data_IF_583698096091
#
_entry.id   IF_583698096091
#
_cell.length_a   1.000
_cell.length_b   1.000
_cell.length_c   1.000
_cell.angle_alpha   90.00
_cell.angle_beta   90.00
_cell.angle_gamma   90.00
#
_symmetry.space_group_name_H-M   'P 1'
#
loop_
_entity.id
_entity.type
_entity.pdbx_description
1 polymer ?
#
# COMPACT_ATOMS: atom_id res chain seq x y z
N UNK A 1 29.23 3.10 6.73
CA UNK A 1 28.47 3.55 5.55
C UNK A 1 28.76 5.15 5.84
N UNK A 2 29.25 5.83 4.61
CA UNK A 2 30.04 7.58 4.46
C UNK A 2 28.80 8.32 4.25
N UNK A 3 28.46 9.35 4.71
CA UNK A 3 27.19 10.13 4.64
C UNK A 3 27.56 10.52 3.22
N UNK A 4 28.24 10.78 2.47
CA UNK A 4 28.04 11.38 0.94
C UNK A 4 27.58 10.37 0.04
N UNK A 5 27.02 8.72 0.87
CA UNK A 5 25.84 7.45 -0.58
C UNK A 5 24.48 7.61 0.46
N UNK A 6 24.38 9.19 1.14
CA UNK A 6 23.04 9.61 0.86
C UNK A 6 22.43 10.45 -0.10
N UNK A 7 21.80 9.92 -1.46
CA UNK A 7 20.79 10.54 -2.23
C UNK A 7 20.62 11.53 -1.68
N UNK A 8 20.69 12.81 -2.25
CA UNK A 8 20.51 14.03 -2.61
C UNK A 8 18.86 14.10 -2.07
N UNK A 9 18.31 15.20 -1.61
CA UNK A 9 16.81 15.05 -1.13
C UNK A 9 15.75 15.60 -2.53
N UNK A 10 16.76 16.10 -3.55
CA UNK A 10 16.46 16.60 -4.71
C UNK A 10 16.40 15.70 -5.62
N UNK A 11 16.69 14.86 -5.38
CA UNK A 11 16.94 13.18 -6.24
C UNK A 11 15.51 12.13 -6.01
N UNK A 12 14.86 12.74 -4.61
CA UNK A 12 14.16 11.80 -4.27
C UNK A 12 13.20 12.03 -5.22
N UNK A 13 12.51 12.97 -6.07
CA UNK A 13 11.44 13.53 -6.98
C UNK A 13 11.47 12.43 -8.13
N UNK A 14 12.83 11.95 -8.73
CA UNK A 14 12.85 11.07 -9.45
C UNK A 14 12.74 9.60 -9.44
N UNK A 15 12.38 9.39 -7.63
CA UNK A 15 11.56 7.93 -7.44
C UNK A 15 10.11 7.69 -8.16
N UNK A 16 10.03 6.89 -8.79
CA UNK A 16 8.64 6.90 -9.65
C UNK A 16 7.74 6.39 -8.28
N UNK A 17 6.79 7.89 -8.22
CA UNK A 17 6.00 7.74 -6.90
C UNK A 17 4.75 7.25 -7.87
N UNK A 18 4.25 6.40 -7.71
CA UNK A 18 3.30 5.67 -7.77
C UNK A 18 1.83 6.68 -7.92
N UNK A 19 1.26 7.22 -9.38
CA UNK A 19 -0.04 7.67 -9.30
C UNK A 19 -0.93 7.44 -8.23
N UNK A 20 -1.84 7.96 -7.93
CA UNK A 20 -3.49 7.54 -6.52
C UNK A 20 -3.77 6.09 -7.29
N UNK A 21 -3.82 6.25 -9.12
CA UNK A 21 -4.45 4.51 -9.57
C UNK A 21 -3.49 3.51 -8.94
N UNK A 22 -2.13 3.99 -9.62
CA UNK A 22 -1.42 2.54 -9.26
C UNK A 22 -1.05 2.25 -8.21
N UNK A 23 -0.72 3.47 -6.59
CA UNK A 23 -1.28 2.82 -5.41
C UNK A 23 -2.48 1.89 -5.57
N UNK A 24 -3.75 2.30 -5.65
CA UNK A 24 -4.85 1.51 -5.36
C UNK A 24 -4.86 0.27 -5.86
N UNK A 25 -4.63 0.53 -7.54
CA UNK A 25 -4.13 -1.13 -7.92
C UNK A 25 -3.03 -2.29 -7.03
N UNK A 26 -2.06 -1.78 -6.53
CA UNK A 26 -0.95 -2.38 -6.03
C UNK A 26 -1.60 -2.61 -4.56
N UNK A 27 -2.16 -1.63 -4.35
CA UNK A 27 -2.92 -1.84 -2.83
C UNK A 27 -4.14 -3.27 -2.72
N UNK A 28 -4.84 -3.19 -3.86
CA UNK A 28 -5.51 -4.23 -4.21
C UNK A 28 -5.08 -5.44 -4.41
N UNK A 29 -3.75 -5.85 -5.20
CA UNK A 29 -3.27 -6.96 -5.05
C UNK A 29 -3.06 -7.39 -3.68
N UNK A 30 -2.25 -6.53 -2.66
CA UNK A 30 -2.12 -7.05 -1.61
C UNK A 30 -2.59 -7.59 -0.81
N UNK A 31 -4.27 -7.04 -0.65
CA UNK A 31 -5.55 -7.09 -0.23
C UNK A 31 -5.79 -8.82 -0.74
N UNK A 32 -6.16 -8.65 -1.66
CA UNK A 32 -5.96 -10.28 -2.12
C UNK A 32 -5.38 -11.01 -1.85
N UNK A 33 -3.96 -10.85 -2.07
CA UNK A 33 -2.98 -11.93 -1.57
C UNK A 33 -2.85 -12.53 0.36
N UNK A 34 -3.33 -11.06 0.78
CA UNK A 34 -3.34 -11.32 2.58
C UNK A 34 -4.57 -12.17 2.78
N UNK A 35 -5.35 -11.37 1.84
CA UNK A 35 -7.16 -12.44 2.29
C UNK A 35 -6.93 -13.90 1.69
N UNK A 36 -6.27 -14.09 0.70
CA UNK A 36 -6.05 -15.33 0.52
C UNK A 36 -5.35 -16.16 1.32
N UNK A 37 -4.26 -15.61 1.91
CA UNK A 37 -3.58 -16.55 3.56
C UNK A 37 -4.77 -16.51 4.50
N UNK A 38 -5.51 -15.86 4.67
CA UNK A 38 -6.26 -15.74 5.91
C UNK A 38 -7.35 -16.50 5.69
N UNK A 39 -8.23 -17.02 4.01
CA UNK A 39 -8.36 -18.00 4.07
C UNK A 39 -8.25 -19.42 4.16
N UNK A 40 -6.89 -19.33 3.97
CA UNK A 40 -6.39 -20.56 3.70
C UNK A 40 -5.74 -21.16 5.34
N UNK A 41 -5.67 -20.53 6.08
CA UNK A 41 -4.65 -20.19 7.26
C UNK A 41 -5.30 -19.81 8.69
N UNK A 42 -5.26 -20.43 9.62
CA UNK A 42 -5.78 -19.68 11.18
C UNK A 42 -5.26 -18.50 10.93
N UNK A 43 -6.03 -17.41 10.73
CA UNK A 43 -5.23 -16.10 10.81
C UNK A 43 -5.17 -15.59 12.27
N UNK A 44 -4.22 -14.86 12.83
CA UNK A 44 -4.23 -14.56 14.30
C UNK A 44 -4.89 -13.45 14.04
N UNK A 45 -5.48 -12.31 15.38
CA UNK A 45 -6.07 -11.63 15.40
C UNK A 45 -4.89 -9.96 15.12
N UNK A 46 -4.28 -10.00 14.62
CA UNK A 46 -3.03 -9.22 14.26
C UNK A 46 -3.52 -8.90 12.41
N UNK A 47 -3.38 -10.30 12.21
CA UNK A 47 -3.48 -10.00 10.42
C UNK A 47 -4.74 -9.86 10.03
N UNK A 48 -5.67 -10.29 11.03
CA UNK A 48 -7.27 -9.80 10.59
C UNK A 48 -7.31 -8.42 10.69
N UNK A 49 -6.74 -7.30 11.68
CA UNK A 49 -6.95 -6.25 11.91
C UNK A 49 -6.21 -5.46 10.63
N UNK A 50 -4.82 -5.59 10.18
CA UNK A 50 -3.89 -5.30 9.19
C UNK A 50 -5.22 -5.49 7.79
N UNK A 51 -5.61 -6.77 7.60
CA UNK A 51 -6.23 -6.66 6.51
C UNK A 51 -7.36 -5.91 6.55
N UNK A 52 -7.91 -5.29 7.66
CA UNK A 52 -9.34 -4.37 7.76
C UNK A 52 -8.81 -3.02 7.11
N UNK A 53 -7.38 -2.87 8.03
CA UNK A 53 -6.66 -1.47 7.79
C UNK A 53 -6.71 -1.06 6.11
N UNK A 54 -6.18 -1.94 5.76
CA UNK A 54 -5.75 -2.35 4.01
C UNK A 54 -6.99 -2.03 3.24
N UNK A 55 -8.07 -2.91 3.55
CA UNK A 55 -9.01 -2.65 2.71
C UNK A 55 -9.86 -0.96 2.69
N UNK A 56 -9.51 -0.53 4.28
CA UNK A 56 -10.14 1.19 4.40
C UNK A 56 -9.37 1.90 3.66
N UNK A 57 -8.08 2.05 4.13
CA UNK A 57 -6.75 2.14 2.77
C UNK A 57 -7.54 2.80 1.52
N UNK A 58 -7.38 1.40 0.76
CA UNK A 58 -8.03 1.25 -0.25
C UNK A 58 -9.62 1.45 -0.89
N UNK A 59 -10.43 1.69 -0.07
CA UNK A 59 -11.32 2.51 -0.25
C UNK A 59 -11.66 3.90 0.16
N UNK A 60 -10.45 4.36 1.02
CA UNK A 60 -10.42 5.77 0.68
C UNK A 60 -9.52 6.64 -0.83
N UNK A 61 -8.51 5.54 -1.24
CA UNK A 61 -8.20 6.12 -2.29
C UNK A 61 -8.91 5.93 -3.17
N UNK A 62 -9.62 4.91 -3.38
CA UNK A 62 -10.42 4.92 -4.98
C UNK A 62 -12.02 6.09 -4.46
N UNK A 63 -12.52 6.21 -3.37
CA UNK A 63 -13.52 6.94 -2.92
C UNK A 63 -13.22 8.82 -2.76
N UNK A 64 -11.93 8.70 -3.14
CA UNK A 64 -11.16 10.07 -3.25
C UNK A 64 -11.38 10.57 -4.89
N UNK A 65 -11.41 8.98 -5.96
CA UNK A 65 -10.70 9.15 -7.29
C UNK A 65 -12.56 10.11 -7.79
N UNK A 66 -13.54 9.64 -7.03
CA UNK A 66 -14.72 10.26 -7.41
C UNK A 66 -15.21 11.85 -7.13
N UNK A 67 -14.15 12.01 -6.75
CA UNK A 67 -14.97 13.89 -6.09
C UNK A 67 -13.89 15.18 -6.89
N UNK A 68 -12.84 14.62 -7.78
CA UNK A 68 -12.03 15.08 -8.43
C UNK A 68 -12.39 15.08 -9.63
#
# INVERSE_FOLDING_TARGET
MDPGDRIPQDDWADQDLLTRAEAAERLAAEIAEVSAVVETTTADEITLRRLAALKELHAQLTNQHERD
#
